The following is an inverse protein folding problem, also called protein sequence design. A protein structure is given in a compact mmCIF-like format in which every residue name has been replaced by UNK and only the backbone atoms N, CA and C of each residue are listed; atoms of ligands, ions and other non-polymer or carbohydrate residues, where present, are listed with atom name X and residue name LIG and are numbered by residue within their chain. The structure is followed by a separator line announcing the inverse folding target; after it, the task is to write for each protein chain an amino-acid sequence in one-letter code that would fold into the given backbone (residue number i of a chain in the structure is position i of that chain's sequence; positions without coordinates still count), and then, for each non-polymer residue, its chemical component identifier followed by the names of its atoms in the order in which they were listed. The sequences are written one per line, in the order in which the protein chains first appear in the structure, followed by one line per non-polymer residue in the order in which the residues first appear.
data_IF_075605449812
#
_entry.id   IF_075605449812
#
_cell.length_a   1.000
_cell.length_b   1.000
_cell.length_c   1.000
_cell.angle_alpha   90.00
_cell.angle_beta   90.00
_cell.angle_gamma   90.00
#
_symmetry.space_group_name_H-M   'P 1'
#
loop_
_entity.id
_entity.type
_entity.pdbx_description
1 polymer ?
#
# COMPACT_ATOMS: atom_id res chain seq x y z
N UNK A 1 -59.91 20.03 -8.20
CA UNK A 1 -59.07 18.96 -8.99
C UNK A 1 -57.63 19.86 -8.78
N UNK A 2 -57.33 19.69 -7.70
CA UNK A 2 -55.74 20.35 -7.17
C UNK A 2 -55.73 20.17 -6.33
N UNK A 3 -54.56 19.75 -5.84
CA UNK A 3 -54.19 19.51 -3.93
C UNK A 3 -53.92 17.54 -4.30
N UNK A 4 -52.54 17.36 -4.70
CA UNK A 4 -52.20 15.78 -4.50
C UNK A 4 -50.67 16.22 -4.41
N UNK A 5 -49.72 17.46 -4.66
CA UNK A 5 -48.55 17.59 -4.62
C UNK A 5 -48.10 18.64 -3.55
N UNK A 6 -48.29 18.48 -2.50
CA UNK A 6 -48.21 19.01 -1.43
C UNK A 6 -47.75 18.45 0.04
N UNK A 7 -46.69 17.24 -0.37
CA UNK A 7 -45.88 16.67 0.55
C UNK A 7 -44.58 15.74 0.64
N UNK A 8 -43.94 16.37 0.49
CA UNK A 8 -42.26 16.20 0.06
C UNK A 8 -42.17 16.51 1.58
N UNK A 9 -42.26 15.73 2.24
CA UNK A 9 -41.46 15.99 3.97
C UNK A 9 -40.20 16.04 3.16
N UNK A 10 -39.19 17.20 3.15
CA UNK A 10 -37.98 16.78 3.49
C UNK A 10 -37.50 15.97 4.48
N UNK A 11 -37.13 14.84 4.34
CA UNK A 11 -36.12 13.87 5.15
C UNK A 11 -35.32 14.54 5.60
N UNK A 12 -35.07 15.38 6.95
CA UNK A 12 -33.92 16.07 7.53
C UNK A 12 -33.29 14.24 8.18
N UNK A 13 -32.37 14.10 6.86
CA UNK A 13 -31.18 12.63 6.87
C UNK A 13 -30.63 13.30 8.03
N UNK A 14 -30.61 12.41 9.39
CA UNK A 14 -29.81 12.58 10.08
C UNK A 14 -28.43 12.38 9.63
N UNK A 15 -27.69 13.27 8.96
CA UNK A 15 -26.58 13.01 8.58
C UNK A 15 -25.75 12.69 10.09
N UNK A 16 -25.51 11.06 10.20
CA UNK A 16 -24.49 10.41 11.46
C UNK A 16 -23.30 11.04 10.36
N UNK A 17 -22.05 10.82 11.15
CA UNK A 17 -20.88 11.21 10.58
C UNK A 17 -20.46 9.78 9.85
N UNK A 18 -19.88 10.22 8.56
CA UNK A 18 -19.42 8.73 7.76
C UNK A 18 -18.00 8.87 7.97
N UNK A 19 -17.11 8.11 8.38
CA UNK A 19 -15.78 7.88 8.17
C UNK A 19 -15.38 6.63 7.19
N UNK A 20 -14.14 7.55 6.57
CA UNK A 20 -13.36 6.47 5.57
C UNK A 20 -12.03 6.52 5.74
N UNK A 21 -11.40 5.18 5.57
CA UNK A 21 -10.10 4.48 6.05
C UNK A 21 -9.55 4.64 4.75
N UNK A 22 -8.02 5.03 4.51
CA UNK A 22 -7.38 4.70 3.39
C UNK A 22 -6.11 4.32 4.25
N UNK A 23 -5.16 3.11 3.31
CA UNK A 23 -4.28 2.54 4.47
C UNK A 23 -2.87 2.86 2.69
N UNK A 24 -1.62 3.14 3.16
CA UNK A 24 -0.63 3.13 2.24
C UNK A 24 0.55 2.44 2.86
N UNK A 25 1.63 1.89 2.31
CA UNK A 25 2.61 0.31 2.54
C UNK A 25 3.74 1.39 2.42
N UNK A 26 5.03 1.51 3.15
CA UNK A 26 6.10 1.57 2.44
C UNK A 26 6.47 0.37 1.34
N UNK A 27 8.01 0.24 0.76
CA UNK A 27 8.42 -0.09 -0.43
C UNK A 27 8.97 -1.69 -0.19
N UNK A 28 8.96 -1.45 1.75
CA UNK A 28 9.58 -3.08 1.80
C UNK A 28 8.50 -3.89 2.58
N UNK A 29 7.21 -3.22 2.60
CA UNK A 29 5.76 -4.07 3.26
C UNK A 29 5.97 -5.15 1.71
N UNK A 30 5.91 -6.15 2.42
CA UNK A 30 5.74 -7.87 1.63
C UNK A 30 4.71 -7.48 0.14
N UNK A 31 3.46 -6.84 0.21
CA UNK A 31 2.23 -7.03 -0.79
C UNK A 31 3.20 -5.93 -1.75
N UNK A 32 3.58 -4.36 -1.25
CA UNK A 32 4.38 -3.87 -2.41
C UNK A 32 5.78 -4.30 -2.70
N UNK A 33 6.54 -4.84 -2.06
CA UNK A 33 7.59 -5.40 -2.79
C UNK A 33 7.51 -6.71 -3.17
N UNK A 34 6.42 -7.65 -3.61
CA UNK A 34 5.84 -8.40 -3.97
C UNK A 34 5.55 -7.69 -5.82
N UNK A 35 4.79 -6.50 -5.58
CA UNK A 35 4.29 -5.92 -6.78
C UNK A 35 5.74 -5.12 -7.80
N UNK A 36 6.89 -4.71 -6.57
CA UNK A 36 8.31 -4.37 -7.65
C UNK A 36 8.62 -5.33 -8.01
N UNK A 37 8.87 -6.43 -7.82
CA UNK A 37 9.76 -7.65 -8.01
C UNK A 37 8.94 -8.46 -9.73
N UNK A 38 7.46 -8.18 -9.69
CA UNK A 38 6.68 -8.70 -10.87
C UNK A 38 6.90 -7.39 -11.82
N UNK A 39 6.58 -6.24 -11.55
CA UNK A 39 7.03 -5.14 -12.49
C UNK A 39 8.30 -5.29 -13.05
N UNK A 40 9.16 -5.46 -12.16
CA UNK A 40 11.22 -5.71 -12.71
C UNK A 40 11.07 -6.68 -13.62
N UNK A 41 10.55 -7.73 -13.49
CA UNK A 41 10.59 -8.76 -14.06
C UNK A 41 9.93 -8.22 -16.01
N UNK A 42 8.48 -7.49 -15.96
CA UNK A 42 7.64 -6.98 -16.77
C UNK A 42 8.78 -6.10 -17.16
N UNK A 43 9.31 -5.31 -16.65
CA UNK A 43 9.90 -3.97 -16.77
C UNK A 43 11.20 -4.58 -18.14
N UNK A 44 12.17 -6.06 -17.02
CA UNK A 44 13.32 -6.60 -17.85
C UNK A 44 12.35 -7.04 -19.07
N UNK A 45 11.66 -7.63 -19.25
CA UNK A 45 10.78 -8.38 -20.22
C UNK A 45 10.78 -7.77 -21.54
N UNK A 46 9.95 -6.56 -21.40
CA UNK A 46 9.54 -4.96 -22.25
C UNK A 46 10.65 -4.23 -22.79
N UNK A 47 11.78 -4.23 -21.89
CA UNK A 47 12.98 -2.97 -22.56
C UNK A 47 13.69 -3.68 -23.98
N UNK A 48 13.27 -5.36 -24.10
CA UNK A 48 13.74 -5.60 -25.21
C UNK A 48 13.00 -6.84 -26.20
N UNK A 49 12.19 -7.05 -25.34
CA UNK A 49 10.84 -7.30 -26.37
C UNK A 49 9.28 -6.75 -26.12
N UNK A 50 9.27 -5.77 -26.58
CA UNK A 50 7.82 -5.36 -26.34
C UNK A 50 6.39 -6.02 -26.72
N UNK A 51 6.77 -6.93 -27.30
CA UNK A 51 5.39 -8.05 -27.90
C UNK A 51 5.55 -9.45 -26.58
N UNK A 52 6.14 -8.59 -25.22
CA UNK A 52 6.16 -9.77 -24.26
C UNK A 52 4.78 -9.53 -23.86
N UNK A 53 4.24 -11.07 -23.13
CA UNK A 53 2.91 -11.53 -22.52
C UNK A 53 3.54 -11.97 -21.31
N UNK A 54 3.45 -10.72 -19.79
CA UNK A 54 3.74 -11.45 -18.73
C UNK A 54 3.10 -11.38 -17.66
N UNK A 55 2.55 -13.04 -17.27
CA UNK A 55 1.66 -12.87 -16.10
C UNK A 55 2.74 -13.48 -14.92
N UNK A 56 3.40 -12.73 -14.32
CA UNK A 56 4.37 -12.71 -12.79
C UNK A 56 3.66 -12.68 -11.87
N UNK A 57 3.69 -13.67 -10.85
CA UNK A 57 2.96 -13.28 -9.79
C UNK A 57 4.47 -13.74 -8.21
N UNK A 58 4.16 -13.01 -7.43
CA UNK A 58 5.12 -12.71 -6.42
C UNK A 58 4.36 -13.09 -5.12
N UNK A 59 4.94 -14.02 -4.22
CA UNK A 59 4.71 -14.36 -3.16
C UNK A 59 6.24 -13.96 -2.29
N UNK A 60 6.39 -12.88 -1.09
CA UNK A 60 7.16 -12.86 -0.41
C UNK A 60 6.63 -13.44 1.31
N UNK A 61 7.33 -13.68 2.19
CA UNK A 61 6.89 -14.61 3.29
C UNK A 61 9.22 -14.45 4.14
N UNK A 62 8.99 -14.95 5.28
CA UNK A 62 10.23 -15.01 6.04
C UNK A 62 11.38 -15.57 5.60
N UNK A 63 12.38 -15.28 4.81
CA UNK A 63 13.14 -15.47 4.02
C UNK A 63 13.01 -16.10 3.09
N UNK A 64 11.85 -15.88 2.35
CA UNK A 64 11.05 -16.63 0.97
C UNK A 64 11.23 -16.05 0.17
N UNK A 65 11.22 -15.66 -1.28
CA UNK A 65 10.55 -15.24 -2.35
C UNK A 65 10.71 -16.26 -3.20
N UNK A 66 9.19 -16.46 -3.59
CA UNK A 66 8.46 -17.22 -5.05
C UNK A 66 8.29 -16.21 -5.63
N UNK A 67 8.72 -16.71 -6.99
CA UNK A 67 7.61 -15.85 -7.96
C UNK A 67 7.31 -16.85 -9.06
N UNK A 68 6.55 -17.19 -9.48
CA UNK A 68 5.84 -18.02 -10.44
C UNK A 68 4.96 -17.58 -11.53
N UNK A 69 4.59 -17.91 -12.63
CA UNK A 69 3.99 -17.71 -13.83
C UNK A 69 3.99 -17.75 -14.69
N UNK A 70 3.37 -17.52 -15.74
CA UNK A 70 3.49 -17.90 -17.06
C UNK A 70 4.65 -16.37 -17.87
N UNK A 71 5.59 -16.64 -19.14
CA UNK A 71 5.66 -15.64 -19.57
C UNK A 71 6.26 -15.98 -21.13
N UNK A 72 5.82 -15.55 -21.98
CA UNK A 72 5.87 -15.87 -23.33
C UNK A 72 6.78 -14.68 -23.61
N UNK A 73 8.05 -14.43 -24.00
CA UNK A 73 9.21 -13.64 -24.81
C UNK A 73 10.01 -13.93 -25.30
N UNK A 74 10.95 -13.42 -26.20
CA UNK A 74 12.12 -13.90 -26.78
C UNK A 74 13.43 -13.23 -25.93
N UNK A 75 13.31 -12.75 -24.89
CA UNK A 75 14.37 -12.55 -24.20
C UNK A 75 14.18 -13.59 -22.97
N UNK A 76 15.30 -14.23 -22.04
CA UNK A 76 15.17 -14.85 -20.97
C UNK A 76 15.78 -13.52 -19.63
N UNK A 77 15.06 -12.90 -18.99
CA UNK A 77 15.33 -12.27 -17.97
C UNK A 77 15.75 -12.90 -16.81
N UNK A 78 17.03 -12.57 -16.01
CA UNK A 78 17.35 -13.11 -14.70
C UNK A 78 16.72 -12.67 -13.72
N UNK A 79 15.50 -13.50 -13.45
CA UNK A 79 14.53 -13.41 -12.30
C UNK A 79 15.16 -13.34 -10.84
N UNK A 80 16.65 -14.20 -11.01
CA UNK A 80 17.08 -14.15 -9.17
C UNK A 80 18.30 -12.74 -9.30
N UNK A 81 18.88 -12.34 -10.39
CA UNK A 81 19.00 -11.06 -10.15
C UNK A 81 17.92 -9.89 -10.11
N UNK A 82 17.33 -10.06 -10.67
CA UNK A 82 16.19 -9.07 -10.65
C UNK A 82 15.36 -9.01 -9.38
N UNK A 83 15.32 -10.30 -8.70
CA UNK A 83 14.63 -10.02 -6.92
C UNK A 83 15.75 -9.59 -6.53
N UNK A 84 17.18 -10.17 -6.11
CA UNK A 84 18.17 -9.55 -5.58
C UNK A 84 18.65 -7.92 -5.69
N UNK A 85 18.36 -6.97 -6.90
CA UNK A 85 18.25 -6.19 -7.31
C UNK A 85 17.25 -5.05 -6.62
N UNK A 86 16.22 -5.83 -6.77
CA UNK A 86 14.78 -5.35 -6.03
C UNK A 86 14.98 -5.23 -4.57
N UNK A 87 15.12 -6.25 -4.10
CA UNK A 87 15.56 -6.42 -2.48
C UNK A 87 16.89 -5.32 -1.92
N UNK A 88 17.58 -5.40 -2.56
CA UNK A 88 19.04 -4.22 -2.62
C UNK A 88 18.29 -2.85 -2.39
N UNK A 89 17.34 -2.29 -3.46
CA UNK A 89 17.20 -1.02 -3.83
C UNK A 89 15.84 -0.57 -2.91
N UNK A 90 15.45 -1.32 -2.08
CA UNK A 90 14.33 -1.38 -0.99
C UNK A 90 14.98 -1.46 0.12
N UNK A 91 16.44 -1.96 0.51
CA UNK A 91 17.05 -1.68 1.48
C UNK A 91 17.01 -3.14 2.15
N UNK A 92 16.68 -4.33 1.56
CA UNK A 92 16.90 -5.45 2.88
C UNK A 92 18.46 -5.76 1.48
N UNK A 93 19.36 -7.13 2.63
CA UNK A 93 19.95 -7.77 2.29
C UNK A 93 19.60 -9.43 1.41
N UNK A 94 19.82 -9.28 0.04
CA UNK A 94 19.31 -10.65 -0.67
C UNK A 94 19.64 -11.76 0.17
N UNK A 95 20.53 -11.67 0.61
CA UNK A 95 21.10 -13.01 1.43
C UNK A 95 20.46 -13.44 2.76
N UNK A 96 19.55 -12.88 3.18
CA UNK A 96 18.82 -12.94 4.20
C UNK A 96 17.52 -13.84 3.20
N UNK A 97 17.40 -14.00 1.94
CA UNK A 97 16.50 -14.71 1.19
C UNK A 97 16.54 -15.54 0.25
N UNK A 98 15.86 -16.98 0.48
CA UNK A 98 15.64 -17.96 -0.61
C UNK A 98 14.69 -17.56 -1.37
N UNK A 99 14.80 -17.56 -2.80
CA UNK A 99 14.91 -17.37 -3.81
C UNK A 99 14.34 -18.56 -5.09
N UNK A 100 13.29 -18.69 -5.22
CA UNK A 100 11.97 -19.63 -5.77
C UNK A 100 11.62 -19.02 -7.00
N UNK A 101 12.40 -20.05 -8.21
CA UNK A 101 11.40 -19.16 -9.78
C UNK A 101 10.63 -20.54 -10.13
N UNK A 102 9.10 -20.30 -10.25
CA UNK A 102 8.64 -21.69 -11.30
C UNK A 102 8.02 -20.56 -12.31
N UNK A 103 8.47 -20.23 -13.40
CA UNK A 103 7.79 -19.43 -14.38
C UNK A 103 8.14 -20.27 -15.77
N UNK A 104 7.37 -20.17 -16.47
CA UNK A 104 6.84 -21.46 -17.48
C UNK A 104 6.56 -20.72 -18.89
N UNK A 105 6.87 -21.13 -19.70
CA UNK A 105 6.60 -20.76 -21.33
C UNK A 105 4.40 -20.62 -21.56
N UNK A 106 4.07 -19.49 -21.44
CA UNK A 106 2.74 -19.25 -21.48
C UNK A 106 1.79 -20.60 -22.24
N UNK A 107 0.66 -21.57 -22.08
CA UNK A 107 0.13 -22.63 -22.74
C UNK A 107 -0.31 -22.07 -24.07
N UNK A 108 -0.10 -23.24 -25.06
CA UNK A 108 -0.54 -22.77 -26.46
C UNK A 108 -1.89 -22.40 -26.09
N UNK A 109 -2.82 -22.69 -25.90
CA UNK A 109 -4.05 -23.02 -25.92
C UNK A 109 -4.48 -21.67 -25.57
N UNK A 110 -4.16 -20.93 -24.39
CA UNK A 110 -4.19 -19.55 -23.75
C UNK A 110 -3.54 -18.74 -25.21
N UNK A 111 -2.52 -19.35 -25.80
CA UNK A 111 -1.85 -18.22 -26.64
C UNK A 111 -2.36 -17.84 -27.53
N UNK A 112 -2.99 -19.03 -28.18
CA UNK A 112 -4.24 -19.01 -29.37
C UNK A 112 -5.72 -18.10 -29.33
N UNK A 113 -5.45 -18.12 -28.30
CA UNK A 113 -6.71 -16.99 -27.67
C UNK A 113 -6.63 -15.92 -27.76
N UNK A 114 -5.45 -15.66 -26.98
CA UNK A 114 -4.93 -14.34 -27.17
C UNK A 114 -4.44 -13.32 -28.15
N UNK A 115 -3.64 -14.30 -29.65
CA UNK A 115 -3.72 -14.02 -30.83
C UNK A 115 -4.54 -14.05 -31.57
N UNK A 116 -4.77 -12.74 -31.89
CA UNK A 116 -6.21 -12.41 -32.95
C UNK A 116 -5.54 -13.25 -33.84
N UNK A 117 -6.52 -13.95 -34.58
CA UNK A 117 -6.45 -14.06 -35.95
C UNK A 117 -6.34 -12.60 -37.35
N UNK A 118 -5.24 -12.05 -37.07
CA UNK A 118 -5.44 -10.95 -38.51
C UNK A 118 -5.98 -11.43 -39.63
N UNK A 119 -7.20 -11.00 -39.15
CA UNK A 119 -8.06 -10.86 -40.83
C UNK A 119 -7.22 -10.22 -42.13
N UNK A 120 -6.96 -10.50 -43.11
CA UNK A 120 -6.18 -9.60 -43.81
C UNK A 120 -7.08 -8.73 -44.09
N UNK A 121 -6.68 -7.68 -43.79
CA UNK A 121 -6.58 -6.05 -43.96
C UNK A 121 -6.67 -5.27 -42.29
N UNK A 122 -6.99 -6.40 -40.96
CA UNK A 122 -6.70 -5.10 -40.22
C UNK A 122 -5.54 -4.74 -39.81
N UNK A 123 -5.15 -3.24 -39.24
CA UNK A 123 -4.18 -2.62 -38.86
C UNK A 123 -2.76 -3.19 -37.60
N UNK A 124 -1.83 -3.69 -37.63
CA UNK A 124 -1.11 -4.16 -36.87
C UNK A 124 -1.66 -3.31 -35.26
N UNK A 125 -2.44 -2.66 -35.18
CA UNK A 125 -2.47 -1.65 -33.94
C UNK A 125 -3.46 -2.53 -33.07
N UNK A 126 -4.02 -4.00 -33.77
CA UNK A 126 -5.05 -4.03 -32.41
C UNK A 126 -4.75 -5.42 -31.80
N UNK A 127 -3.54 -4.98 -30.74
CA UNK A 127 -3.24 -5.84 -29.77
C UNK A 127 -4.13 -6.45 -29.09
N UNK A 128 -4.16 -7.56 -28.48
CA UNK A 128 -5.43 -8.32 -27.69
C UNK A 128 -4.78 -7.82 -26.32
N UNK A 129 -5.39 -7.71 -24.85
CA UNK A 129 -5.44 -7.65 -24.05
C UNK A 129 -4.71 -9.25 -23.43
N UNK A 130 -3.80 -9.38 -22.68
CA UNK A 130 -3.27 -10.78 -22.26
C UNK A 130 -4.24 -11.52 -21.72
N UNK A 131 -5.21 -10.77 -20.99
CA UNK A 131 -5.96 -11.36 -20.04
C UNK A 131 -7.07 -10.75 -19.98
N UNK A 132 -8.24 -11.62 -19.57
CA UNK A 132 -9.74 -10.82 -19.45
C UNK A 132 -9.36 -9.75 -18.12
N UNK A 133 -10.18 -8.68 -17.90
CA UNK A 133 -9.81 -7.83 -17.13
C UNK A 133 -11.28 -6.53 -17.01
N UNK A 134 -11.35 -6.35 -15.65
CA UNK A 134 -12.52 -4.97 -15.36
C UNK A 134 -11.45 -3.88 -15.05
N UNK A 135 -11.36 -2.61 -15.81
CA UNK A 135 -10.97 -1.66 -15.16
C UNK A 135 -12.18 -0.68 -14.45
N UNK A 136 -11.80 0.16 -13.34
CA UNK A 136 -12.31 0.55 -11.99
C UNK A 136 -11.70 2.14 -12.47
N UNK A 137 -12.65 3.39 -12.47
CA UNK A 137 -11.97 4.57 -12.55
C UNK A 137 -12.75 5.10 -11.49
N UNK A 138 -11.95 6.04 -10.79
CA UNK A 138 -12.38 7.23 -9.41
C UNK A 138 -11.86 8.59 -9.36
N UNK A 139 -12.23 9.08 -9.78
CA UNK A 139 -11.76 10.83 -9.21
C UNK A 139 -12.43 11.53 -8.27
N UNK A 140 -12.52 12.33 -7.58
CA UNK A 140 -13.13 13.54 -6.56
C UNK A 140 -11.98 14.70 -6.68
N UNK A 141 -12.97 15.89 -6.25
CA UNK A 141 -12.37 17.20 -6.38
C UNK A 141 -11.84 17.72 -5.02
N UNK A 142 -11.79 16.35 -3.69
CA UNK A 142 -11.07 16.89 -2.73
C UNK A 142 -9.99 17.09 -2.58
N UNK A 143 -8.89 17.47 -3.49
CA UNK A 143 -7.75 17.24 -3.23
C UNK A 143 -6.86 17.82 -4.72
N UNK A 144 -5.96 18.46 -4.69
CA UNK A 144 -5.39 18.22 -6.77
C UNK A 144 -5.33 17.32 -7.21
N UNK A 145 -4.80 16.14 -6.49
CA UNK A 145 -4.69 14.70 -7.28
C UNK A 145 -6.02 14.11 -7.36
N UNK A 146 -6.76 14.72 -7.31
CA UNK A 146 -8.17 14.55 -7.62
C UNK A 146 -8.23 12.92 -7.09
N UNK A 147 -8.13 12.66 -5.89
CA UNK A 147 -8.21 11.67 -5.07
C UNK A 147 -8.62 11.79 -3.89
N UNK A 148 -9.05 10.92 -2.84
CA UNK A 148 -9.89 10.97 -1.60
C UNK A 148 -8.46 11.99 -0.52
N UNK A 149 -9.03 12.80 0.72
CA UNK A 149 -8.05 13.14 1.29
C UNK A 149 -7.04 11.68 1.88
N UNK A 150 -7.89 11.04 2.58
CA UNK A 150 -7.82 10.08 3.41
C UNK A 150 -6.44 9.05 2.49
N UNK A 151 -6.23 8.63 1.38
CA UNK A 151 -5.71 8.06 0.32
C UNK A 151 -4.64 9.00 0.31
N UNK A 152 -4.61 10.29 -0.27
CA UNK A 152 -3.48 11.34 -0.52
C UNK A 152 -2.98 11.50 0.81
N UNK A 153 -2.89 11.67 2.06
CA UNK A 153 -2.69 11.86 3.27
C UNK A 153 -1.44 10.85 3.56
N UNK A 154 -2.44 8.87 3.37
CA UNK A 154 -1.61 7.89 3.86
C UNK A 154 -0.84 7.70 2.76
N UNK A 155 -0.68 8.47 1.50
CA UNK A 155 0.65 8.24 0.65
C UNK A 155 1.56 9.10 0.65
N UNK A 156 1.21 10.38 1.03
CA UNK A 156 2.24 11.69 1.45
C UNK A 156 3.22 11.16 3.17
N UNK A 157 2.07 10.73 3.77
CA UNK A 157 3.36 10.16 5.20
C UNK A 157 4.05 9.06 4.84
N UNK A 158 3.60 7.72 3.95
CA UNK A 158 4.32 6.64 3.38
C UNK A 158 5.75 7.14 2.87
N UNK A 159 5.23 8.28 1.94
CA UNK A 159 6.28 8.73 1.44
C UNK A 159 7.95 9.69 2.08
N UNK A 160 7.20 10.16 3.04
CA UNK A 160 7.56 11.06 3.67
C UNK A 160 9.09 10.20 5.07
N UNK A 161 8.18 8.78 5.20
CA UNK A 161 8.95 8.19 6.02
C UNK A 161 9.98 7.63 5.23
N UNK A 162 9.55 7.11 4.08
CA UNK A 162 10.69 6.28 3.07
C UNK A 162 11.94 7.52 3.17
N UNK A 163 11.70 8.40 2.50
CA UNK A 163 12.73 9.91 2.20
C UNK A 163 13.19 9.77 3.58
N UNK A 164 12.83 9.81 4.70
CA UNK A 164 13.61 10.30 6.10
C UNK A 164 14.08 8.95 6.65
N UNK A 165 14.02 7.32 6.06
CA UNK A 165 15.06 6.48 6.18
C UNK A 165 15.85 6.44 5.35
N UNK A 166 15.70 6.93 3.80
CA UNK A 166 16.79 6.78 3.09
C UNK A 166 17.64 8.26 3.44
N UNK A 167 17.24 9.21 3.98
CA UNK A 167 18.37 10.40 4.45
C UNK A 167 18.93 10.04 5.74
N UNK A 168 18.45 9.54 6.52
CA UNK A 168 18.72 9.02 7.84
C UNK A 168 18.55 10.50 8.96
N UNK A 169 17.02 10.64 8.58
CA UNK A 169 16.41 11.95 9.36
C UNK A 169 15.72 10.97 10.38
N UNK A 170 15.18 10.25 10.29
CA UNK A 170 15.11 9.13 11.12
C UNK A 170 15.63 8.29 10.91
N UNK A 171 17.12 7.81 11.90
CA UNK A 171 17.76 6.66 12.37
C UNK A 171 16.69 5.69 12.73
N UNK A 172 17.30 4.24 12.37
CA UNK A 172 16.82 3.28 12.67
C UNK A 172 15.56 2.65 12.52
N UNK A 173 14.67 3.05 11.35
CA UNK A 173 13.59 2.11 10.71
C UNK A 173 14.18 1.64 9.87
N UNK A 174 13.42 0.44 9.19
CA UNK A 174 13.55 -0.20 8.27
C UNK A 174 13.11 0.13 7.30
N UNK A 175 13.15 -0.74 6.10
CA UNK A 175 12.39 -0.44 4.57
C UNK A 175 10.77 -0.90 4.73
N UNK A 176 10.12 -1.71 5.52
CA UNK A 176 8.62 -2.19 6.09
C UNK A 176 7.88 -0.81 7.05
N UNK A 177 6.90 -0.53 6.65
CA UNK A 177 6.25 -0.15 7.42
C UNK A 177 4.58 0.21 6.76
N UNK A 178 3.82 0.86 7.74
CA UNK A 178 2.05 0.49 7.21
C UNK A 178 1.84 2.15 7.71
N UNK A 179 1.09 2.83 7.09
CA UNK A 179 0.25 4.03 7.41
C UNK A 179 -0.96 4.04 7.31
N UNK A 180 -2.15 4.03 8.50
CA UNK A 180 -3.56 4.06 8.22
C UNK A 180 -4.06 5.51 8.46
N UNK A 181 -5.12 6.32 7.38
CA UNK A 181 -5.89 7.52 8.11
C UNK A 181 -7.24 7.23 7.82
N UNK A 182 -7.72 7.67 9.14
CA UNK A 182 -9.31 7.49 9.37
C UNK A 182 -9.43 9.22 9.48
N UNK A 183 -10.52 9.51 8.77
CA UNK A 183 -11.48 10.75 8.64
C UNK A 183 -12.77 11.21 8.46
N UNK A 184 -13.32 11.66 9.06
CA UNK A 184 -14.57 12.18 9.01
C UNK A 184 -14.92 13.22 8.47
N UNK A 185 -16.41 12.88 8.11
CA UNK A 185 -16.75 13.86 6.38
C UNK A 185 -18.33 14.21 7.07
N UNK A 186 -19.05 14.91 6.54
CA UNK A 186 -20.17 15.72 6.78
C UNK A 186 -20.70 15.46 4.97
N UNK A 187 -21.49 14.66 4.66
CA UNK A 187 -22.19 14.41 3.64
C UNK A 187 -20.76 13.58 2.79
N UNK A 188 -20.26 14.42 1.70
CA UNK A 188 -19.51 14.18 0.62
C UNK A 188 -17.92 14.89 1.04
N UNK A 189 -18.58 15.97 2.37
CA UNK A 189 -17.12 16.89 2.56
C UNK A 189 -15.99 16.73 3.51
N UNK A 190 -14.79 16.43 3.61
CA UNK A 190 -13.78 15.98 4.18
C UNK A 190 -13.73 17.21 5.81
N UNK A 191 -14.13 16.65 6.90
CA UNK A 191 -13.91 17.67 7.99
C UNK A 191 -13.22 17.58 9.31
N UNK A 192 -12.68 16.54 9.88
CA UNK A 192 -11.42 16.00 10.22
C UNK A 192 -10.85 14.61 10.18
N UNK A 193 -9.25 14.58 10.41
CA UNK A 193 -8.80 13.54 10.36
C UNK A 193 -9.06 13.31 12.13
N UNK A 194 -9.40 11.78 12.21
CA UNK A 194 -10.03 11.42 13.39
C UNK A 194 -8.66 10.29 13.90
N UNK A 195 -8.23 9.66 13.25
CA UNK A 195 -7.04 8.91 13.67
C UNK A 195 -6.25 8.85 12.49
N UNK A 196 -5.06 8.69 12.83
CA UNK A 196 -3.73 8.21 12.11
C UNK A 196 -2.74 7.18 12.85
N UNK A 197 -2.48 6.07 11.69
CA UNK A 197 -1.94 4.96 12.36
C UNK A 197 -0.34 5.00 11.84
N UNK A 198 0.20 5.13 12.51
CA UNK A 198 2.22 4.38 11.76
C UNK A 198 2.40 3.31 12.14
N UNK A 199 2.67 2.50 11.63
CA UNK A 199 3.90 1.13 12.07
C UNK A 199 4.30 1.44 10.99
N UNK A 200 5.61 1.33 11.99
CA UNK A 200 6.93 1.20 11.15
C UNK A 200 7.99 -0.26 11.45
N UNK A 201 9.18 -0.57 10.46
CA UNK A 201 9.78 -1.37 11.08
C UNK A 201 11.31 -1.17 11.47
N UNK A 202 11.72 -0.96 13.00
CA UNK A 202 12.64 -0.53 13.48
C UNK A 202 13.89 -1.33 14.27
N UNK A 203 14.97 -1.17 14.62
CA UNK A 203 16.12 -1.79 15.46
C UNK A 203 14.96 -2.06 16.94
N UNK A 204 15.36 -3.33 17.28
CA UNK A 204 15.55 -3.60 18.61
C UNK A 204 15.35 -2.73 19.94
N UNK A 205 16.35 -2.26 19.84
CA UNK A 205 16.76 -1.18 20.46
C UNK A 205 16.74 0.54 20.41
N UNK A 206 15.74 0.64 19.49
CA UNK A 206 15.23 1.81 19.41
C UNK A 206 14.35 2.91 20.56
N UNK A 207 14.75 3.98 20.70
CA UNK A 207 14.00 4.58 21.43
C UNK A 207 12.55 5.17 21.17
N UNK A 208 11.81 4.33 21.44
CA UNK A 208 10.07 4.67 20.79
C UNK A 208 9.84 6.10 21.26
N UNK A 209 9.81 6.41 22.16
CA UNK A 209 9.53 8.20 22.56
C UNK A 209 10.67 8.96 21.75
N UNK A 210 11.67 8.86 20.93
CA UNK A 210 12.13 9.70 20.40
C UNK A 210 11.59 9.25 18.82
N UNK A 211 11.51 8.36 18.65
CA UNK A 211 11.19 7.79 17.37
C UNK A 211 9.84 8.75 17.05
N UNK A 212 8.96 9.06 18.13
CA UNK A 212 7.98 9.42 18.13
C UNK A 212 7.80 10.81 18.42
N UNK A 213 8.96 11.79 18.36
CA UNK A 213 9.13 12.62 18.50
C UNK A 213 9.64 13.17 16.88
N UNK A 214 10.78 12.71 16.27
CA UNK A 214 11.22 12.91 15.13
C UNK A 214 9.96 12.68 13.99
N UNK A 215 9.06 11.70 13.94
CA UNK A 215 7.94 11.62 12.91
C UNK A 215 6.77 13.08 13.43
N UNK A 216 6.58 13.47 14.82
CA UNK A 216 5.99 14.85 15.18
C UNK A 216 6.61 15.75 14.37
N UNK A 217 8.13 16.00 14.38
CA UNK A 217 8.82 17.18 13.57
C UNK A 217 9.20 17.26 12.21
N UNK A 218 9.36 15.98 11.56
CA UNK A 218 9.49 15.84 10.49
C UNK A 218 8.70 15.11 9.72
N UNK A 219 7.59 14.29 9.80
CA UNK A 219 6.72 13.68 8.99
C UNK A 219 5.63 14.71 9.02
N UNK A 220 4.83 14.40 10.36
CA UNK A 220 3.35 14.66 9.92
C UNK A 220 3.18 15.96 10.01
N UNK A 221 3.95 17.28 10.02
CA UNK A 221 3.71 18.43 9.38
C UNK A 221 3.98 18.54 8.14
N UNK A 222 4.27 18.04 7.35
CA UNK A 222 5.11 17.86 5.67
C UNK A 222 3.63 17.11 5.10
N UNK A 223 3.74 16.47 5.97
CA UNK A 223 2.55 15.28 5.23
C UNK A 223 1.29 16.06 5.15
N UNK A 224 0.81 17.03 6.22
CA UNK A 224 -0.70 17.45 6.26
C UNK A 224 -0.33 19.06 5.80
N UNK A 225 0.50 19.19 5.33
CA UNK A 225 0.69 20.52 4.79
C UNK A 225 0.28 21.14 3.46
N UNK A 226 -0.90 22.04 3.35
CA UNK A 226 -1.95 22.22 2.67
C UNK A 226 -3.12 21.87 2.46
N UNK A 227 -3.23 20.65 3.21
CA UNK A 227 -4.24 19.86 3.65
C UNK A 227 -5.31 20.29 4.15
N UNK A 228 -4.94 21.41 5.57
CA UNK A 228 -6.05 21.23 6.92
C UNK A 228 -6.36 22.63 6.74
N UNK A 229 -6.94 23.06 6.12
CA UNK A 229 -7.54 24.61 5.76
C UNK A 229 -9.19 24.00 6.46
N UNK A 230 -9.23 24.12 7.23
CA UNK A 230 -10.51 23.56 8.03
C UNK A 230 -10.62 22.58 8.37
N UNK A 231 -9.54 21.73 8.52
CA UNK A 231 -9.64 20.58 8.82
C UNK A 231 -9.00 20.38 9.87
N UNK A 232 -9.39 19.55 11.28
CA UNK A 232 -8.85 19.55 12.90
C UNK A 232 -8.05 18.12 12.89
N UNK A 233 -6.79 18.53 13.26
CA UNK A 233 -5.88 17.27 13.46
C UNK A 233 -5.65 16.63 14.86
N UNK A 234 -6.11 15.27 15.33
CA UNK A 234 -6.03 14.68 16.97
C UNK A 234 -4.59 14.80 17.46
N UNK A 235 -4.42 15.44 18.45
CA UNK A 235 -3.37 15.44 19.51
C UNK A 235 -3.02 14.06 19.60
N UNK A 236 -1.76 13.59 19.42
CA UNK A 236 -0.78 12.57 19.66
C UNK A 236 -1.53 11.37 20.58
N UNK A 237 -0.81 10.20 20.77
CA UNK A 237 -0.91 9.41 21.63
C UNK A 237 -0.21 8.32 20.75
N UNK A 238 1.02 7.80 21.46
CA UNK A 238 2.00 6.92 21.35
C UNK A 238 1.56 5.62 22.46
N UNK A 239 0.63 4.78 21.67
CA UNK A 239 0.89 3.14 21.75
C UNK A 239 1.81 2.15 21.66
N UNK A 240 2.68 1.92 22.59
CA UNK A 240 3.86 1.01 22.33
C UNK A 240 3.05 -0.77 22.04
N UNK A 241 2.71 -0.99 21.47
CA UNK A 241 2.49 -2.49 21.10
C UNK A 241 3.28 -3.43 22.17
N UNK A 242 2.77 -4.09 22.71
CA UNK A 242 3.17 -5.71 23.59
C UNK A 242 4.43 -6.33 22.81
N UNK A 243 4.16 -6.42 21.77
CA UNK A 243 4.41 -7.25 21.00
C UNK A 243 5.42 -6.83 19.40
N UNK A 244 6.90 -6.66 19.49
CA UNK A 244 7.91 -6.79 18.92
C UNK A 244 8.81 -5.56 18.28
N UNK A 245 8.79 -5.60 17.00
CA UNK A 245 9.74 -4.69 16.40
C UNK A 245 8.72 -3.67 15.97
N UNK A 246 7.59 -3.78 15.78
CA UNK A 246 6.71 -2.46 15.43
C UNK A 246 6.38 -1.67 16.13
N UNK A 247 6.68 -0.57 15.64
CA UNK A 247 5.69 0.81 16.73
C UNK A 247 4.62 1.21 16.76
N UNK A 248 3.71 0.95 16.47
CA UNK A 248 2.01 2.01 16.61
C UNK A 248 2.39 2.75 16.97
N UNK A 249 2.20 4.27 16.50
CA UNK A 249 1.76 5.62 16.56
C UNK A 249 0.47 6.20 16.27
N UNK A 250 -0.37 6.74 17.38
CA UNK A 250 -2.04 6.99 16.69
C UNK A 250 -2.16 7.90 17.36
N UNK A 251 -2.38 8.73 16.00
CA UNK A 251 -3.17 10.25 16.88
C UNK A 251 -4.31 10.22 17.01
N UNK A 252 -4.84 10.30 18.33
CA UNK A 252 -6.34 10.38 18.76
C UNK A 252 -6.51 11.73 19.68
N UNK A 253 -7.91 12.27 19.09
CA UNK A 253 -8.65 13.52 19.64
C UNK A 253 -10.44 12.75 19.94
N UNK A 254 -10.39 12.17 20.76
CA UNK A 254 -11.67 11.80 21.50
C UNK A 254 -12.11 12.10 23.17
N UNK A 255 -12.85 13.26 23.10
CA UNK A 255 -13.43 13.44 24.64
C UNK A 255 -14.64 12.43 24.33
N UNK A 256 -14.55 10.98 25.16
CA UNK A 256 -15.91 10.25 25.36
C UNK A 256 -15.46 8.98 24.22
N UNK A 257 -14.50 8.49 23.41
CA UNK A 257 -14.94 7.54 23.02
C UNK A 257 -13.49 6.07 23.58
N UNK A 258 -14.22 5.32 23.56
CA UNK A 258 -13.01 3.82 24.40
C UNK A 258 -12.45 3.63 23.20
N UNK A 259 -10.77 3.43 23.82
CA UNK A 259 -9.74 2.75 23.17
C UNK A 259 -10.60 1.70 22.23
N UNK A 260 -10.29 1.83 21.26
CA UNK A 260 -10.82 0.54 20.63
C UNK A 260 -9.89 -1.08 20.78
N UNK A 261 -10.02 -1.65 21.41
CA UNK A 261 -9.56 -3.05 21.51
C UNK A 261 -8.96 -3.66 20.74
N UNK A 262 -8.25 -3.58 20.41
CA UNK A 262 -6.94 -4.63 19.57
C UNK A 262 -8.38 -5.99 19.72
N UNK A 263 -8.68 -6.47 18.48
CA UNK A 263 -9.42 -7.53 18.15
C UNK A 263 -8.43 -8.59 18.23
N UNK A 264 -8.97 -9.99 18.77
CA UNK A 264 -8.43 -11.43 19.04
C UNK A 264 -8.05 -11.89 17.60
N UNK A 265 -7.91 -10.80 16.77
CA UNK A 265 -7.21 -11.85 15.58
C UNK A 265 -6.33 -10.75 15.85
N UNK A 266 -5.51 -9.74 16.47
CA UNK A 266 -4.11 -9.56 16.04
C UNK A 266 -3.55 -9.92 17.65
N UNK A 267 -4.03 -10.89 18.38
CA UNK A 267 -2.97 -11.81 19.09
C UNK A 267 -2.93 -12.81 18.58
N UNK A 268 -3.18 -13.47 17.47
CA UNK A 268 -2.69 -14.84 16.74
C UNK A 268 -1.45 -13.94 16.09
N UNK A 269 -1.62 -12.91 14.98
CA UNK A 269 -0.04 -12.17 14.50
C UNK A 269 0.68 -11.67 15.81
N UNK A 270 0.55 -11.50 17.13
CA UNK A 270 1.47 -11.19 18.18
C UNK A 270 2.29 -12.29 18.39
N UNK A 271 1.58 -13.61 18.73
CA UNK A 271 1.96 -14.59 18.59
C UNK A 271 3.44 -15.59 17.56
N UNK A 272 3.29 -14.75 16.41
CA UNK A 272 4.13 -15.86 15.45
C UNK A 272 5.46 -14.09 14.94
N UNK A 273 5.19 -13.16 16.08
CA UNK A 273 6.19 -11.84 15.95
C UNK A 273 7.17 -12.55 17.52
N UNK A 274 6.97 -13.70 18.43
CA UNK A 274 8.04 -14.26 19.21
C UNK A 274 8.91 -14.80 19.15
N UNK A 275 9.69 -15.04 17.30
CA UNK A 275 10.49 -15.57 17.05
C UNK A 275 11.90 -15.01 16.91
N UNK A 276 13.01 -15.47 16.77
CA UNK A 276 14.28 -14.53 16.62
C UNK A 276 14.03 -13.65 15.49
N UNK A 277 15.71 -12.78 15.61
CA UNK A 277 15.77 -12.17 14.96
C UNK A 277 15.16 -11.54 13.66
N UNK A 278 15.04 -12.87 12.54
CA UNK A 278 14.92 -12.68 11.31
C UNK A 278 13.62 -13.07 10.95
N UNK A 279 12.72 -12.34 11.30
CA UNK A 279 11.36 -12.83 10.54
C UNK A 279 10.62 -11.89 10.12
N UNK A 280 10.54 -11.88 8.99
CA UNK A 280 9.68 -11.07 8.09
C UNK A 280 8.01 -11.18 8.10
N UNK A 281 7.38 -10.21 8.27
CA UNK A 281 5.57 -9.86 8.50
C UNK A 281 5.18 -10.96 7.73
N UNK A 282 4.13 -11.85 7.89
CA UNK A 282 2.89 -11.99 7.55
C UNK A 282 1.27 -11.23 8.00
N UNK A 283 0.53 -10.59 7.12
CA UNK A 283 -0.48 -10.59 7.00
C UNK A 283 -1.90 -11.29 8.12
#
# INVERSE_FOLDING_TARGET
MNDIFENTETMQENEHPRFYTAESVMRGHPDKLCDLIADSVLDACLQHDPASRVACEVMATHGHIIVAGEITTKVKPDVFNIVRDTLRDVGYDPKDYQIDCYIHDQSPDIAGAVEPELAEGEDEDTLGAGDQGVMVGYACNETPEYLPMPVVAAQRLVTLLEISRMTGVIPDIGPDGKVQVTMEYNGDTPVRITTVVVSVQHKEDSDMDKLADLLDEYVFPLAFDGMLEGISVPARKVTRPLWGRCTRITAERLPGIISARCSTSHRRAADLYRRPPNTMWMN
#
